data_IF_739918682342
#
_entry.id   IF_739918682342
#
_cell.length_a   1.000
_cell.length_b   1.000
_cell.length_c   1.000
_cell.angle_alpha   90.00
_cell.angle_beta   90.00
_cell.angle_gamma   90.00
#
_symmetry.space_group_name_H-M   'P 1'
#
loop_
_entity.id
_entity.type
_entity.pdbx_description
1 polymer ?
#
# COMPACT_ATOMS: atom_id res chain seq x y z
N UNK A 1 -8.52 -20.09 -20.34
CA UNK A 1 -7.48 -20.44 -19.48
C UNK A 1 -7.81 -19.69 -17.94
N UNK A 2 -7.71 -20.29 -16.74
CA UNK A 2 -8.23 -19.31 -15.83
C UNK A 2 -6.17 -18.38 -15.66
N UNK A 3 -6.72 -17.08 -15.43
CA UNK A 3 -5.89 -16.19 -14.88
C UNK A 3 -5.32 -16.73 -13.23
N UNK A 4 -4.45 -17.26 -13.32
CA UNK A 4 -4.17 -17.39 -11.59
C UNK A 4 -3.34 -16.71 -11.61
N UNK A 5 -3.70 -15.12 -10.51
CA UNK A 5 -2.86 -14.29 -10.22
C UNK A 5 -2.97 -14.46 -8.68
N UNK A 6 -3.58 -15.18 -8.12
CA UNK A 6 -3.47 -14.97 -6.67
C UNK A 6 -2.24 -16.38 -6.62
N UNK A 7 -1.72 -16.18 -5.56
CA UNK A 7 -0.53 -17.15 -4.80
C UNK A 7 -1.22 -18.87 -4.22
N UNK A 8 -2.60 -18.31 -3.95
CA UNK A 8 -3.17 -19.51 -3.69
C UNK A 8 -5.04 -19.38 -4.30
N UNK A 9 -5.45 -20.89 -4.29
CA UNK A 9 -6.91 -20.93 -4.84
C UNK A 9 -7.66 -20.16 -4.14
N UNK A 10 -8.77 -18.89 -5.27
CA UNK A 10 -9.35 -18.91 -4.56
C UNK A 10 -11.02 -19.73 -4.46
N UNK A 11 -11.97 -19.49 -3.59
CA UNK A 11 -13.05 -20.33 -3.43
C UNK A 11 -13.72 -19.91 -4.56
N UNK A 12 -14.63 -20.53 -5.01
CA UNK A 12 -15.54 -20.39 -6.60
C UNK A 12 -16.56 -19.36 -6.03
N UNK A 13 -16.98 -19.03 -4.85
CA UNK A 13 -17.86 -17.95 -4.81
C UNK A 13 -17.14 -17.53 -3.05
N UNK A 14 -16.81 -16.33 -3.10
CA UNK A 14 -16.62 -15.56 -1.80
C UNK A 14 -17.53 -15.33 -1.05
N UNK A 15 -18.06 -15.91 0.03
CA UNK A 15 -19.23 -15.59 1.12
C UNK A 15 -18.86 -14.49 1.90
N UNK A 16 -17.08 -13.94 2.15
CA UNK A 16 -17.15 -13.21 2.70
C UNK A 16 -16.05 -11.92 2.19
N UNK A 17 -16.25 -10.62 2.87
CA UNK A 17 -15.40 -9.87 2.30
C UNK A 17 -13.82 -10.01 3.16
N UNK A 18 -13.93 -11.09 3.94
CA UNK A 18 -12.28 -11.57 4.18
C UNK A 18 -12.28 -12.83 3.36
N UNK A 19 -12.57 -13.61 1.98
CA UNK A 19 -12.32 -14.00 1.39
C UNK A 19 -12.17 -14.05 0.18
N UNK A 20 -11.48 -12.77 0.27
CA UNK A 20 -10.18 -11.86 -0.90
C UNK A 20 -8.62 -13.05 -1.13
N UNK A 21 -8.25 -12.16 -1.66
CA UNK A 21 -6.53 -12.48 -1.69
C UNK A 21 -5.79 -11.79 -2.28
N UNK A 22 -4.74 -12.03 -1.96
CA UNK A 22 -3.56 -11.04 -2.51
C UNK A 22 -3.01 -11.88 -3.77
N UNK A 23 -2.76 -11.08 -4.75
CA UNK A 23 -1.48 -11.03 -5.85
C UNK A 23 -1.00 -12.30 -5.34
N UNK A 24 -0.45 -12.81 -6.40
CA UNK A 24 1.18 -14.24 -6.28
C UNK A 24 2.14 -12.44 -6.99
N UNK A 25 3.02 -11.87 -5.92
CA UNK A 25 4.33 -10.99 -6.18
C UNK A 25 5.38 -11.77 -6.57
N UNK A 26 5.30 -13.34 -6.88
CA UNK A 26 6.36 -13.77 -7.98
C UNK A 26 6.23 -14.07 -9.01
N UNK A 27 5.11 -14.17 -9.85
CA UNK A 27 4.72 -14.33 -11.23
C UNK A 27 4.83 -12.94 -11.97
N UNK A 28 5.34 -13.24 -13.24
CA UNK A 28 5.22 -12.54 -14.35
C UNK A 28 3.93 -12.27 -15.26
N UNK A 29 2.84 -13.18 -14.69
CA UNK A 29 1.53 -12.89 -15.22
C UNK A 29 0.64 -12.03 -14.51
N UNK A 30 0.91 -11.85 -13.29
CA UNK A 30 0.83 -11.31 -11.89
C UNK A 30 1.10 -9.56 -12.78
N UNK A 31 2.13 -9.20 -12.74
CA UNK A 31 2.85 -7.71 -13.58
C UNK A 31 2.10 -7.70 -15.06
N UNK A 32 1.98 -8.28 -15.70
CA UNK A 32 1.81 -8.44 -17.03
C UNK A 32 0.02 -8.34 -17.10
N UNK A 33 -0.87 -8.67 -16.20
CA UNK A 33 -2.49 -7.93 -15.89
C UNK A 33 -2.37 -6.56 -15.20
N UNK A 34 -1.54 -6.57 -14.39
CA UNK A 34 -1.67 -5.09 -13.66
C UNK A 34 -0.87 -3.97 -14.56
N UNK A 35 0.14 -4.37 -14.94
CA UNK A 35 0.57 -3.50 -16.53
C UNK A 35 -0.36 -3.05 -17.28
N UNK A 36 -1.08 -4.47 -18.05
CA UNK A 36 -2.31 -3.86 -18.87
C UNK A 36 -3.73 -2.90 -18.21
N UNK A 37 -3.98 -3.35 -17.20
CA UNK A 37 -5.07 -2.10 -16.58
C UNK A 37 -4.37 -0.99 -16.61
N UNK A 38 -3.24 -1.14 -15.66
CA UNK A 38 -2.79 0.40 -15.71
C UNK A 38 -2.80 1.47 -16.45
N UNK A 39 -2.17 0.39 -17.62
CA UNK A 39 -2.12 1.22 -18.92
C UNK A 39 -3.60 1.69 -19.60
N UNK A 40 -4.16 0.72 -19.27
CA UNK A 40 -5.69 1.53 -19.74
C UNK A 40 -6.25 2.59 -18.96
N UNK A 41 -6.39 2.89 -17.31
CA UNK A 41 -6.40 3.71 -16.29
C UNK A 41 -5.61 4.55 -16.59
N UNK A 42 -4.30 4.64 -17.14
CA UNK A 42 -3.70 6.01 -17.53
C UNK A 42 -3.76 7.16 -18.51
N UNK A 43 -4.74 6.04 -19.52
CA UNK A 43 -5.50 6.76 -20.40
C UNK A 43 -6.65 7.41 -20.46
N UNK A 44 -7.54 6.51 -19.41
CA UNK A 44 -8.80 7.42 -18.92
C UNK A 44 -8.72 8.49 -17.83
N UNK A 45 -7.14 8.65 -17.41
CA UNK A 45 -7.11 9.37 -16.21
C UNK A 45 -6.15 10.22 -16.08
N UNK A 46 -5.64 11.01 -16.96
CA UNK A 46 -4.16 12.33 -17.51
C UNK A 46 -3.90 12.96 -16.48
N UNK A 47 -4.67 12.66 -14.86
CA UNK A 47 -3.81 13.25 -13.66
C UNK A 47 -2.40 12.90 -13.22
N UNK A 48 -1.95 11.73 -13.99
CA UNK A 48 -0.46 11.41 -14.03
C UNK A 48 -0.61 10.56 -12.49
N UNK A 49 -1.19 10.47 -11.86
CA UNK A 49 -1.29 9.47 -10.26
C UNK A 49 -2.31 8.18 -10.51
N UNK A 50 -1.79 7.57 -9.79
CA UNK A 50 -2.51 6.45 -10.02
C UNK A 50 -2.34 5.36 -8.53
N UNK A 51 -3.50 5.23 -7.56
CA UNK A 51 -3.43 4.65 -6.74
C UNK A 51 -3.85 3.25 -6.99
N UNK A 52 -2.52 2.48 -6.28
CA UNK A 52 -2.32 1.02 -6.51
C UNK A 52 -3.19 0.33 -4.98
N UNK A 53 -3.87 0.69 -4.00
CA UNK A 53 -4.02 0.03 -2.88
C UNK A 53 -2.60 -0.61 -2.40
N UNK A 54 -2.88 -1.76 -1.71
CA UNK A 54 -1.59 -1.93 -1.03
C UNK A 54 -1.89 -2.26 0.30
N UNK A 55 -3.06 -1.75 1.02
CA UNK A 55 -3.32 -1.95 2.27
C UNK A 55 -4.17 -3.76 2.64
N UNK A 56 -3.75 -4.01 3.80
CA UNK A 56 -4.57 -5.18 4.74
C UNK A 56 -3.99 -6.63 4.09
N UNK A 57 -2.87 -6.40 3.56
CA UNK A 57 -2.36 -7.89 3.01
C UNK A 57 -2.18 -8.59 4.24
N UNK A 58 -3.10 -10.23 4.02
CA UNK A 58 -2.69 -11.00 5.36
C UNK A 58 -1.91 -12.29 4.72
N UNK A 59 -0.97 -11.57 4.89
CA UNK A 59 0.86 -12.14 4.54
C UNK A 59 0.44 -13.93 5.06
N UNK A 60 -0.13 -13.96 6.23
CA UNK A 60 -0.34 -15.83 6.88
C UNK A 60 -1.29 -15.84 6.34
N UNK A 61 -2.01 -15.24 5.75
CA UNK A 61 -3.23 -16.03 4.80
C UNK A 61 -3.10 -16.19 3.10
N UNK A 62 -2.10 -15.42 3.02
CA UNK A 62 -2.32 -15.43 1.73
C UNK A 62 -0.32 -15.70 0.83
N UNK A 63 0.57 -15.81 1.59
CA UNK A 63 1.74 -16.13 1.27
C UNK A 63 2.61 -17.51 2.02
N UNK A 64 2.15 -17.11 3.20
CA UNK A 64 2.95 -17.99 4.37
C UNK A 64 2.56 -19.25 4.18
N UNK A 65 3.73 -20.36 3.84
CA UNK A 65 3.23 -21.69 3.58
C UNK A 65 3.23 -21.68 2.17
N UNK A 66 3.44 -20.76 1.37
CA UNK A 66 3.48 -21.48 -0.08
C UNK A 66 4.30 -21.29 -0.97
N UNK A 67 4.69 -22.34 -1.13
CA UNK A 67 6.42 -23.25 -1.77
C UNK A 67 6.96 -22.54 -2.36
N UNK A 68 6.24 -22.07 -3.76
CA UNK A 68 6.97 -21.16 -4.69
C UNK A 68 7.60 -20.19 -4.06
N UNK A 69 6.28 -19.05 -3.19
CA UNK A 69 6.64 -17.83 -2.40
C UNK A 69 7.98 -17.39 -1.90
N UNK A 70 7.82 -19.15 -0.67
CA UNK A 70 8.88 -19.00 0.16
C UNK A 70 10.91 -19.68 -0.86
N UNK A 71 10.15 -19.95 -1.72
CA UNK A 71 11.51 -20.66 -2.54
C UNK A 71 11.92 -19.03 -3.52
N UNK A 72 10.81 -18.23 -4.19
CA UNK A 72 11.40 -17.17 -4.69
C UNK A 72 12.05 -16.13 -3.55
N UNK A 73 11.42 -16.00 -2.46
CA UNK A 73 12.24 -14.96 -1.04
C UNK A 73 13.79 -15.43 -0.81
N UNK A 74 13.63 -16.93 -0.70
CA UNK A 74 14.58 -17.54 -0.78
C UNK A 74 15.75 -16.74 -1.57
N UNK A 75 15.57 -17.34 -3.16
CA UNK A 75 16.50 -16.67 -4.25
C UNK A 75 16.72 -15.93 -4.08
N UNK A 76 15.77 -14.77 -3.85
CA UNK A 76 16.59 -13.61 -4.08
C UNK A 76 16.88 -12.70 -2.66
N UNK A 77 16.69 -13.47 -1.91
CA UNK A 77 17.36 -12.93 -0.59
C UNK A 77 16.71 -12.67 0.57
N UNK A 78 15.22 -12.17 0.13
CA UNK A 78 14.25 -11.38 1.00
C UNK A 78 13.80 -11.93 2.27
N UNK A 79 13.86 -11.59 3.28
CA UNK A 79 13.80 -11.82 4.98
C UNK A 79 12.50 -12.01 5.17
N UNK A 80 11.37 -11.20 4.63
CA UNK A 80 9.94 -10.93 5.85
C UNK A 80 9.46 -10.71 4.67
N UNK A 81 7.95 -10.63 4.93
CA UNK A 81 6.24 -10.80 3.56
C UNK A 81 6.68 -9.19 3.59
N UNK A 82 6.37 -8.54 4.68
CA UNK A 82 6.67 -6.56 4.19
C UNK A 82 7.79 -6.34 3.17
N UNK A 83 9.33 -7.22 3.35
CA UNK A 83 10.06 -6.77 2.17
C UNK A 83 9.40 -7.27 0.49
N UNK A 84 8.62 -8.70 0.96
CA UNK A 84 8.26 -9.07 -0.47
C UNK A 84 7.43 -7.99 -1.11
N UNK A 85 6.63 -7.45 -0.12
CA UNK A 85 5.34 -6.49 -0.65
C UNK A 85 5.87 -5.42 -1.07
N UNK A 86 7.11 -4.56 -0.34
CA UNK A 86 8.08 -3.30 -0.74
C UNK A 86 8.26 -3.92 -2.32
N UNK A 87 8.76 -4.71 -2.48
CA UNK A 87 9.50 -5.86 -3.83
C UNK A 87 8.12 -5.53 -4.75
N UNK A 88 7.19 -5.75 -4.60
CA UNK A 88 6.05 -5.91 -5.41
C UNK A 88 5.65 -5.13 -5.67
N UNK A 89 5.57 -3.94 -5.09
CA UNK A 89 4.99 -2.24 -4.94
C UNK A 89 6.12 -1.46 -5.98
N UNK A 90 7.43 -1.69 -5.71
CA UNK A 90 8.46 -1.31 -6.51
C UNK A 90 8.24 -1.58 -7.85
N UNK A 91 8.28 -2.74 -7.86
CA UNK A 91 8.10 -3.19 -9.63
C UNK A 91 6.61 -2.41 -10.00
N UNK A 92 5.86 -2.15 -9.01
CA UNK A 92 4.34 -1.63 -10.10
C UNK A 92 4.86 -0.60 -10.52
N UNK A 93 5.58 0.33 -9.18
CA UNK A 93 5.52 1.70 -9.30
C UNK A 93 6.70 2.23 -10.15
N UNK A 94 7.80 1.28 -10.89
CA UNK A 94 8.53 1.20 -12.03
C UNK A 94 8.18 0.80 -13.03
N UNK A 95 6.83 0.13 -13.51
CA UNK A 95 6.40 0.00 -14.57
C UNK A 95 5.62 1.44 -14.83
N UNK A 96 4.60 1.86 -13.63
CA UNK A 96 3.80 3.23 -14.05
C UNK A 96 4.96 4.89 -14.36
N UNK A 97 6.01 4.63 -13.82
CA UNK A 97 6.98 5.71 -14.28
C UNK A 97 7.54 5.55 -15.63
N UNK A 98 7.39 4.48 -16.09
CA UNK A 98 8.23 4.15 -17.58
C UNK A 98 7.02 4.85 -18.54
N UNK A 99 5.53 5.33 -17.77
CA UNK A 99 5.05 5.90 -18.55
C UNK A 99 4.28 7.23 -17.71
N UNK A 100 5.18 7.86 -17.54
CA UNK A 100 4.89 9.00 -16.69
C UNK A 100 4.14 9.12 -15.81
N UNK A 101 3.37 8.08 -14.88
CA UNK A 101 2.69 7.95 -14.12
C UNK A 101 3.03 8.11 -12.57
N UNK A 102 3.09 8.80 -11.59
CA UNK A 102 3.60 8.38 -10.23
C UNK A 102 2.81 7.53 -9.82
N UNK A 103 3.27 6.31 -8.62
CA UNK A 103 2.24 5.60 -7.77
C UNK A 103 1.55 6.27 -6.38
N UNK A 104 0.43 6.07 -5.80
CA UNK A 104 0.16 6.52 -4.70
C UNK A 104 -0.53 5.25 -4.08
N UNK A 105 -0.24 4.64 -3.04
CA UNK A 105 -0.75 3.76 -2.15
C UNK A 105 -1.10 3.87 -0.63
N UNK A 106 -1.57 2.65 0.12
CA UNK A 106 -1.87 3.30 1.19
C UNK A 106 -0.49 2.78 2.16
N UNK A 107 -0.73 3.15 3.41
CA UNK A 107 1.08 3.42 3.89
C UNK A 107 1.66 2.28 4.31
N UNK A 108 0.87 0.95 4.00
CA UNK A 108 1.21 -0.34 3.85
C UNK A 108 2.04 -0.81 3.11
N UNK A 109 2.15 -0.15 1.72
CA UNK A 109 2.87 -0.36 0.91
C UNK A 109 4.50 0.31 1.27
N UNK A 110 5.00 0.93 2.63
CA UNK A 110 6.49 0.98 3.60
C UNK A 110 6.79 -0.44 3.60
N UNK A 111 6.10 -1.34 4.18
CA UNK A 111 6.13 -2.69 4.91
C UNK A 111 5.69 -2.38 6.33
N UNK A 112 4.80 -1.39 6.48
CA UNK A 112 4.61 -1.27 7.54
C UNK A 112 3.08 -2.49 8.40
N UNK A 113 3.33 -3.01 9.13
CA UNK A 113 2.10 -4.15 9.61
C UNK A 113 1.41 -3.67 10.66
N UNK A 114 0.22 -2.77 9.82
CA UNK A 114 -1.45 -2.17 10.49
C UNK A 114 -1.62 -2.98 11.67
N UNK A 115 -1.47 -4.61 10.94
CA UNK A 115 -2.70 -5.41 11.45
C UNK A 115 -1.84 -6.48 12.39
N UNK A 116 -0.79 -6.49 12.20
CA UNK A 116 0.55 -7.35 13.20
C UNK A 116 0.06 -9.12 12.73
N UNK A 117 -0.14 -9.09 11.22
CA UNK A 117 -0.16 -10.19 10.73
C UNK A 117 1.43 -10.53 9.98
N UNK A 118 1.83 -9.71 10.10
CA UNK A 118 3.06 -10.09 9.08
C UNK A 118 4.05 -10.89 10.22
N UNK A 119 3.94 -11.10 11.23
CA UNK A 119 4.80 -11.77 12.59
C UNK A 119 6.32 -12.04 12.32
N UNK A 120 7.50 -11.57 11.06
CA UNK A 120 8.57 -11.65 11.12
C UNK A 120 9.61 -10.38 11.06
N UNK A 121 8.77 -9.35 11.99
CA UNK A 121 9.21 -7.88 11.90
C UNK A 121 9.62 -7.07 11.47
N UNK A 122 10.14 -5.72 11.14
CA UNK A 122 9.74 -4.60 10.22
C UNK A 122 10.89 -4.96 9.13
N UNK A 123 10.26 -4.54 7.99
CA UNK A 123 10.45 -4.37 6.90
C UNK A 123 12.07 -3.70 6.71
N UNK A 124 13.23 -4.18 6.16
CA UNK A 124 14.45 -3.76 6.12
C UNK A 124 14.60 -3.16 5.07
N UNK A 125 13.51 -3.44 3.75
CA UNK A 125 13.52 -2.55 2.22
C UNK A 125 13.17 -1.24 2.16
N UNK A 126 13.77 -0.67 1.01
CA UNK A 126 13.39 0.71 0.62
C UNK A 126 12.31 0.72 0.15
N UNK A 127 11.09 1.40 0.13
CA UNK A 127 10.14 1.64 -0.74
C UNK A 127 10.71 2.92 -2.05
N UNK A 128 10.25 3.11 -3.04
CA UNK A 128 11.10 3.61 -3.78
C UNK A 128 10.67 5.48 -3.68
N UNK A 129 11.38 6.40 -3.26
CA UNK A 129 10.80 7.54 -2.94
C UNK A 129 10.01 8.43 -3.35
N UNK A 130 9.62 8.10 -4.96
CA UNK A 130 8.91 8.80 -5.40
C UNK A 130 7.34 8.35 -5.51
N UNK A 131 6.98 7.16 -5.02
CA UNK A 131 6.06 6.89 -4.29
C UNK A 131 4.97 7.76 -3.14
N UNK A 132 3.79 7.81 -3.31
CA UNK A 132 3.19 8.98 -2.90
C UNK A 132 2.39 7.93 -1.75
N UNK A 133 2.41 8.58 -0.20
CA UNK A 133 1.58 7.61 0.83
C UNK A 133 0.69 7.85 0.84
N UNK A 134 -0.24 6.78 1.11
CA UNK A 134 -1.93 7.96 1.52
C UNK A 134 -1.91 6.95 2.94
N UNK A 135 -1.62 7.60 3.64
CA UNK A 135 -1.58 7.45 5.53
C UNK A 135 -3.27 7.56 6.01
N UNK A 136 -3.95 6.31 6.58
CA UNK A 136 -4.89 5.74 7.11
C UNK A 136 -5.19 5.39 8.23
N UNK A 137 -4.08 4.70 8.68
CA UNK A 137 -3.88 4.22 9.97
C UNK A 137 -2.53 4.07 10.32
N UNK A 138 -2.38 4.00 12.03
CA UNK A 138 -1.52 4.04 13.05
C UNK A 138 -0.80 5.00 13.37
N UNK A 139 0.49 4.68 13.84
CA UNK A 139 1.15 6.34 14.55
C UNK A 139 1.67 7.24 13.89
N UNK A 140 1.28 8.28 13.72
CA UNK A 140 1.66 9.69 12.83
C UNK A 140 3.34 9.67 12.43
N UNK A 141 4.21 9.13 13.89
CA UNK A 141 5.40 8.48 13.30
C UNK A 141 5.36 7.65 11.99
N UNK A 142 4.70 6.92 11.64
CA UNK A 142 4.45 6.01 9.63
C UNK A 142 5.20 7.49 9.18
N UNK A 143 4.13 7.90 9.14
CA UNK A 143 3.79 9.29 7.95
C UNK A 143 5.02 9.75 7.98
N UNK A 144 5.40 11.21 9.78
CA UNK A 144 6.33 11.87 9.33
C UNK A 144 7.93 10.75 9.13
N UNK A 145 7.99 9.95 9.21
CA UNK A 145 9.13 8.90 8.71
C UNK A 145 9.05 8.93 7.33
N UNK A 146 7.96 8.78 6.95
CA UNK A 146 8.03 8.81 5.55
C UNK A 146 8.01 9.81 4.72
N UNK A 147 8.06 11.21 5.31
CA UNK A 147 8.41 12.49 4.83
C UNK A 147 9.91 12.58 5.38
N UNK A 148 10.54 12.46 6.22
CA UNK A 148 11.93 12.50 6.49
C UNK A 148 12.88 11.45 5.10
N UNK A 149 11.95 10.43 5.10
CA UNK A 149 12.64 9.18 4.09
C UNK A 149 12.44 9.99 2.37
N UNK A 150 11.78 11.02 2.20
CA UNK A 150 11.58 11.54 1.23
C UNK A 150 10.40 11.36 0.49
N UNK A 151 9.54 10.63 0.84
CA UNK A 151 8.31 10.56 0.62
C UNK A 151 7.35 11.73 0.48
N UNK A 152 5.88 12.19 -0.04
CA UNK A 152 5.34 12.89 -0.25
C UNK A 152 4.00 12.04 0.82
N UNK A 153 3.01 12.86 1.31
CA UNK A 153 1.70 11.86 1.95
C UNK A 153 0.69 12.61 2.10
N UNK A 154 -0.28 11.93 1.47
CA UNK A 154 -1.76 12.66 2.07
C UNK A 154 -2.30 11.96 2.95
N UNK A 155 -2.77 12.54 4.06
CA UNK A 155 -2.93 12.15 5.34
C UNK A 155 -4.58 12.17 5.17
N UNK A 156 -5.23 10.58 5.48
CA UNK A 156 -6.13 10.47 5.43
C UNK A 156 -6.43 9.43 6.78
N UNK A 157 -5.99 10.19 7.70
CA UNK A 157 -6.05 8.97 8.95
C UNK A 157 -7.54 9.10 9.50
N UNK A 158 -7.92 7.37 9.61
CA UNK A 158 -9.17 7.10 10.09
C UNK A 158 -9.60 7.64 11.44
N UNK A 159 -8.85 8.42 12.43
CA UNK A 159 -9.51 8.95 13.39
C UNK A 159 -9.79 10.26 13.29
N UNK A 160 -10.14 11.04 12.37
CA UNK A 160 -10.13 12.29 12.04
C UNK A 160 -11.16 12.17 10.61
N UNK A 161 -11.03 11.57 9.76
CA UNK A 161 -11.53 11.68 8.33
C UNK A 161 -12.62 10.73 7.57
N UNK A 162 -12.78 9.33 8.40
CA UNK A 162 -13.90 8.60 8.10
C UNK A 162 -14.86 8.67 8.95
N UNK A 163 -15.12 9.64 7.81
CA UNK A 163 -16.86 10.28 8.58
C UNK A 163 -18.70 9.11 8.02
N UNK A 164 -17.74 8.23 7.88
CA UNK A 164 -18.58 7.46 7.89
C UNK A 164 -18.67 6.16 9.31
N UNK A 165 -18.13 6.92 10.09
CA UNK A 165 -18.05 6.22 11.50
C UNK A 165 -19.11 7.13 12.02
N UNK A 166 -20.03 6.35 13.41
CA UNK A 166 -20.96 6.92 14.06
C UNK A 166 -20.54 8.39 14.69
N UNK A 167 -21.49 9.37 14.73
CA UNK A 167 -20.89 10.36 15.03
C UNK A 167 -20.88 10.32 16.48
N UNK A 168 -21.63 9.76 17.24
CA UNK A 168 -20.91 9.68 18.80
C UNK A 168 -18.90 9.07 19.16
N UNK A 169 -18.57 8.56 17.59
CA UNK A 169 -17.19 7.64 17.49
C UNK A 169 -16.24 8.59 16.66
N UNK A 170 -17.07 9.70 15.65
CA UNK A 170 -16.42 10.94 14.88
C UNK A 170 -17.18 12.13 14.58
N UNK A 171 -17.42 13.08 16.08
CA UNK A 171 -17.80 14.09 15.66
C UNK A 171 -17.65 15.16 14.88
N UNK A 172 -18.75 15.59 13.90
CA UNK A 172 -18.31 16.20 12.62
C UNK A 172 -17.50 17.05 13.06
N UNK A 173 -17.41 18.15 14.45
CA UNK A 173 -16.76 18.94 14.80
C UNK A 173 -15.15 18.79 15.04
N UNK A 174 -14.91 17.09 14.93
CA UNK A 174 -13.31 16.79 15.27
C UNK A 174 -13.01 16.43 13.71
N UNK A 175 -13.79 16.15 12.52
CA UNK A 175 -13.27 15.47 11.57
C UNK A 175 -12.53 17.48 11.11
N UNK A 176 -13.66 18.66 11.03
CA UNK A 176 -14.01 19.72 10.92
C UNK A 176 -12.48 20.35 11.25
N UNK A 177 -11.82 19.95 12.48
CA UNK A 177 -10.57 20.49 13.38
C UNK A 177 -9.65 19.63 12.72
N UNK A 178 -9.43 18.97 11.41
CA UNK A 178 -8.18 17.75 11.33
C UNK A 178 -7.33 18.92 10.61
N UNK A 179 -6.03 18.54 10.96
CA UNK A 179 -4.92 19.18 10.34
C UNK A 179 -4.12 18.23 9.64
N UNK A 180 -3.71 18.48 8.38
CA UNK A 180 -3.60 17.67 7.44
C UNK A 180 -1.77 17.62 7.78
N UNK A 181 -1.11 18.64 8.36
CA UNK A 181 0.07 18.11 8.48
C UNK A 181 0.25 17.68 9.57
N UNK A 182 1.16 16.94 9.75
CA UNK A 182 1.75 16.24 11.38
C UNK A 182 2.26 17.06 11.77
N UNK A 183 2.01 17.01 13.08
CA UNK A 183 2.34 17.25 14.56
C UNK A 183 4.20 16.69 13.94
N UNK A 184 5.04 18.06 14.54
CA UNK A 184 5.86 17.76 14.41
C UNK A 184 7.25 18.09 13.78
N UNK A 185 6.97 18.05 12.59
CA UNK A 185 7.36 18.35 11.28
C UNK A 185 8.24 19.55 10.93
N UNK A 186 9.26 19.87 10.37
CA UNK A 186 9.71 21.04 10.30
C UNK A 186 9.09 21.73 9.14
N UNK A 187 9.12 22.87 9.15
CA UNK A 187 8.22 23.85 8.06
C UNK A 187 8.98 23.31 6.72
N UNK A 188 10.19 23.06 6.30
CA UNK A 188 10.71 22.72 5.09
C UNK A 188 10.27 21.50 4.69
N UNK A 189 9.52 20.17 5.77
CA UNK A 189 8.66 19.32 5.30
C UNK A 189 7.50 19.34 5.37
N UNK A 190 6.93 20.48 5.00
CA UNK A 190 5.38 20.60 5.18
C UNK A 190 4.82 20.66 3.64
N UNK A 191 5.49 20.98 2.68
CA UNK A 191 5.24 20.75 1.60
C UNK A 191 5.11 19.23 0.98
N UNK A 192 5.76 18.00 1.71
CA UNK A 192 5.81 16.38 1.27
C UNK A 192 3.92 16.39 2.04
N UNK A 193 3.31 16.82 2.89
CA UNK A 193 2.05 16.92 3.24
C UNK A 193 1.19 17.27 2.16
N UNK A 194 0.81 16.56 1.44
CA UNK A 194 0.04 17.00 0.51
C UNK A 194 -1.55 17.59 0.55
N UNK A 195 -1.62 17.05 2.07
CA UNK A 195 -3.68 17.41 2.40
C UNK A 195 -4.26 16.39 2.59
N UNK A 196 -5.23 16.56 2.58
CA UNK A 196 -6.26 15.51 2.75
C UNK A 196 -6.55 14.82 1.29
N UNK A 197 -6.78 13.59 1.74
CA UNK A 197 -7.64 12.79 0.70
C UNK A 197 -8.36 11.61 1.04
#
# INVERSE_FOLDING_TARGET
PELKLSARPLPEIPVSFNDGAAFDPTSERTYQFIGDVMTELASLFPGGIIHIGGDEVRYKKYWEGVPHIEAFMKKKGIKTFPDLQIMFTNRISGMLAKKGVRTIGWNEILGTDVHHDGGQGAALGRLDGKAIIHFWYGSDKIATKAIEDGHQVVNSTSHMTYINKDEQKLPLSKSYSFEPVFPGLKTKQHDRALGLG
#
